data_IF_330692840647
#
_entry.id   IF_330692840647
#
_cell.length_a   1.000
_cell.length_b   1.000
_cell.length_c   1.000
_cell.angle_alpha   90.00
_cell.angle_beta   90.00
_cell.angle_gamma   90.00
#
_symmetry.space_group_name_H-M   'P 1'
#
loop_
_entity.id
_entity.type
_entity.pdbx_description
1 polymer ?
#
# COMPACT_ATOMS: atom_id res chain seq x y z
N UNK A 1 69.82 -24.00 29.34
CA UNK A 1 70.11 -25.24 29.92
C UNK A 1 71.27 -25.70 29.88
N UNK A 2 72.16 -25.68 28.70
CA UNK A 2 73.19 -26.63 28.50
C UNK A 2 74.33 -25.80 29.28
N UNK A 3 74.38 -24.87 29.52
CA UNK A 3 75.64 -23.91 30.03
C UNK A 3 75.91 -24.19 31.93
N UNK A 4 74.44 -24.66 32.37
CA UNK A 4 74.85 -24.97 33.70
C UNK A 4 75.59 -26.14 34.29
N UNK A 5 75.47 -27.29 33.17
CA UNK A 5 76.19 -28.45 33.43
C UNK A 5 77.87 -28.12 33.33
N UNK A 6 78.24 -27.06 32.44
CA UNK A 6 79.51 -26.51 32.46
C UNK A 6 80.21 -26.64 33.78
N UNK A 7 79.18 -25.36 34.14
CA UNK A 7 79.89 -24.73 35.39
C UNK A 7 80.40 -25.57 36.47
N UNK A 8 78.93 -26.03 36.76
CA UNK A 8 78.84 -27.40 37.98
C UNK A 8 80.30 -28.25 37.89
N UNK A 9 80.49 -28.95 36.41
CA UNK A 9 81.49 -30.20 36.14
C UNK A 9 82.44 -29.33 36.26
N UNK A 10 83.28 -28.29 36.11
CA UNK A 10 84.54 -27.11 36.89
C UNK A 10 84.79 -27.27 37.54
N UNK A 11 83.70 -27.03 38.55
CA UNK A 11 83.71 -26.64 40.11
C UNK A 11 84.25 -28.07 40.93
N UNK A 12 83.19 -28.76 40.11
CA UNK A 12 83.39 -30.60 40.66
C UNK A 12 84.92 -31.08 40.52
N UNK A 13 85.59 -30.88 39.71
CA UNK A 13 86.67 -31.02 39.19
C UNK A 13 87.63 -30.43 39.56
N UNK A 14 87.83 -29.36 40.13
CA UNK A 14 88.47 -28.25 40.84
C UNK A 14 88.70 -28.85 42.22
N UNK A 15 87.84 -29.20 43.13
CA UNK A 15 87.29 -29.65 44.27
C UNK A 15 87.88 -31.07 44.19
N UNK A 16 88.08 -31.83 43.36
CA UNK A 16 88.38 -33.34 43.23
C UNK A 16 89.73 -33.56 43.41
N UNK A 17 90.32 -32.26 42.04
CA UNK A 17 91.81 -32.75 42.31
C UNK A 17 92.44 -31.76 43.82
N UNK A 18 91.83 -30.60 44.26
CA UNK A 18 92.15 -30.38 45.39
C UNK A 18 92.26 -31.82 46.51
N UNK A 19 91.42 -32.28 46.47
CA UNK A 19 91.20 -33.68 47.99
C UNK A 19 92.28 -34.37 47.75
N UNK A 20 93.16 -34.67 46.66
CA UNK A 20 93.84 -35.62 45.97
C UNK A 20 95.12 -35.03 46.05
N UNK A 21 95.40 -34.14 47.01
CA UNK A 21 96.94 -33.60 46.74
C UNK A 21 97.72 -33.41 48.30
N UNK A 22 96.82 -33.11 49.14
CA UNK A 22 97.74 -32.97 50.32
C UNK A 22 97.49 -33.61 51.09
N UNK A 23 98.32 -33.87 52.73
CA UNK A 23 97.95 -34.42 53.75
C UNK A 23 97.06 -33.21 54.82
N UNK A 24 96.39 -33.82 55.73
CA UNK A 24 95.45 -33.89 56.90
C UNK A 24 96.15 -32.54 57.21
N UNK A 25 96.27 -31.14 56.79
CA UNK A 25 96.59 -29.95 57.91
C UNK A 25 95.52 -28.92 58.23
N UNK A 26 95.04 -28.49 59.63
CA UNK A 26 93.95 -28.22 60.25
C UNK A 26 94.13 -26.68 59.36
N UNK A 27 94.64 -25.91 58.91
CA UNK A 27 94.87 -24.60 58.18
C UNK A 27 93.70 -24.90 56.74
N UNK A 28 93.59 -26.12 55.97
CA UNK A 28 93.17 -26.20 54.62
C UNK A 28 91.05 -25.97 55.39
N UNK A 29 91.00 -26.69 56.63
CA UNK A 29 89.50 -26.72 56.44
C UNK A 29 89.27 -25.13 57.05
N UNK A 30 90.09 -24.13 57.71
CA UNK A 30 89.59 -23.27 57.71
C UNK A 30 89.73 -21.87 56.61
N UNK A 31 90.08 -22.61 55.41
CA UNK A 31 89.90 -21.35 54.01
C UNK A 31 88.63 -22.45 53.34
N UNK A 32 88.41 -23.50 53.34
CA UNK A 32 87.56 -24.12 52.72
C UNK A 32 85.99 -23.89 53.04
N UNK A 33 86.14 -23.65 54.21
CA UNK A 33 84.87 -23.46 54.97
C UNK A 33 83.93 -22.31 54.67
N UNK A 34 84.73 -21.15 54.73
CA UNK A 34 84.10 -19.88 54.29
C UNK A 34 83.71 -19.69 52.65
N UNK A 35 84.90 -21.05 52.23
CA UNK A 35 84.61 -20.74 50.57
C UNK A 35 83.56 -22.01 50.19
N UNK A 36 83.03 -22.83 50.78
CA UNK A 36 82.20 -23.41 50.77
C UNK A 36 80.39 -22.61 51.27
N UNK A 37 80.63 -21.86 51.89
CA UNK A 37 79.00 -21.02 52.36
C UNK A 37 79.41 -19.74 51.39
N UNK A 38 80.54 -19.23 50.93
CA UNK A 38 80.31 -18.38 49.37
C UNK A 38 79.63 -19.12 48.37
N UNK A 39 80.04 -20.23 48.46
CA UNK A 39 79.18 -20.62 47.12
C UNK A 39 77.78 -21.34 47.41
N UNK A 40 77.34 -21.90 48.30
CA UNK A 40 76.36 -22.14 48.99
C UNK A 40 74.77 -20.88 48.96
N UNK A 41 76.18 -19.87 49.17
CA UNK A 41 75.44 -18.37 49.33
C UNK A 41 74.89 -17.97 47.56
N UNK A 42 75.95 -17.95 46.82
CA UNK A 42 75.78 -18.01 45.39
C UNK A 42 74.93 -18.58 45.08
N UNK A 43 74.80 -19.78 45.17
CA UNK A 43 73.74 -20.88 44.89
C UNK A 43 72.69 -20.57 45.10
N UNK A 44 71.97 -20.02 46.26
CA UNK A 44 70.62 -19.48 46.82
C UNK A 44 70.09 -18.85 46.22
N UNK A 45 71.36 -17.42 45.96
CA UNK A 45 70.85 -16.14 45.01
C UNK A 45 70.60 -16.32 43.49
N UNK A 46 71.17 -17.81 42.98
CA UNK A 46 71.17 -18.12 41.54
C UNK A 46 70.01 -18.46 41.76
N UNK A 47 69.67 -19.21 42.55
CA UNK A 47 68.32 -20.42 42.61
C UNK A 47 66.50 -18.62 42.65
N UNK A 48 66.70 -18.15 43.25
CA UNK A 48 66.16 -17.35 44.02
C UNK A 48 66.35 -15.81 42.60
N UNK A 49 67.77 -15.66 41.76
CA UNK A 49 66.83 -15.39 40.14
C UNK A 49 66.18 -16.13 39.13
N UNK A 50 66.57 -17.42 39.53
CA UNK A 50 66.21 -18.30 38.31
C UNK A 50 64.45 -18.57 38.46
N UNK A 51 63.93 -18.47 40.14
CA UNK A 51 62.84 -18.30 40.90
C UNK A 51 61.94 -16.92 39.51
N UNK A 52 62.77 -16.00 40.31
CA UNK A 52 61.97 -14.55 39.61
C UNK A 52 62.20 -14.73 38.03
N UNK A 53 62.97 -14.96 37.38
CA UNK A 53 63.23 -14.93 35.69
C UNK A 53 61.88 -16.17 35.37
N UNK A 54 61.47 -17.12 36.07
CA UNK A 54 60.32 -18.22 35.94
C UNK A 54 59.03 -16.91 36.17
N UNK A 55 58.60 -16.62 37.60
CA UNK A 55 57.72 -15.66 37.92
C UNK A 55 57.48 -14.67 36.19
N UNK A 56 58.49 -13.84 35.96
CA UNK A 56 58.27 -13.06 35.19
C UNK A 56 58.50 -13.41 33.58
N UNK A 57 58.24 -14.80 33.44
CA UNK A 57 58.26 -15.19 32.18
C UNK A 57 56.59 -15.66 32.15
N UNK A 58 56.28 -16.33 33.12
CA UNK A 58 54.67 -16.45 33.44
C UNK A 58 53.70 -15.36 33.21
N UNK A 59 54.12 -14.31 33.70
CA UNK A 59 53.88 -12.67 33.64
C UNK A 59 53.46 -12.33 32.72
N UNK A 60 54.49 -12.48 31.48
CA UNK A 60 54.78 -12.15 30.12
C UNK A 60 53.76 -12.90 29.19
N UNK A 61 53.89 -14.22 29.19
CA UNK A 61 52.84 -15.15 28.87
C UNK A 61 51.47 -14.84 29.03
N UNK A 62 51.16 -14.61 30.81
CA UNK A 62 49.48 -13.68 30.99
C UNK A 62 49.32 -12.27 30.16
N UNK A 63 50.41 -11.75 29.89
CA UNK A 63 50.39 -10.06 29.52
C UNK A 63 49.77 -10.78 27.62
N UNK A 64 50.65 -11.37 27.14
CA UNK A 64 50.21 -11.76 25.76
C UNK A 64 48.87 -12.48 25.78
N UNK A 65 48.09 -12.82 26.70
CA UNK A 65 46.82 -13.76 26.99
C UNK A 65 45.80 -12.07 26.66
N UNK A 66 45.94 -11.67 27.22
CA UNK A 66 45.38 -10.64 27.32
C UNK A 66 45.29 -9.67 26.44
N UNK A 67 46.40 -9.40 25.83
CA UNK A 67 46.49 -8.55 24.53
C UNK A 67 46.32 -9.14 23.47
N UNK A 68 46.03 -10.46 23.30
CA UNK A 68 45.22 -11.65 21.87
C UNK A 68 43.57 -10.93 22.58
N UNK A 69 43.21 -11.32 24.07
CA UNK A 69 41.87 -11.28 23.85
C UNK A 69 41.12 -9.92 23.76
N UNK A 70 42.22 -8.75 23.77
CA UNK A 70 41.63 -7.22 23.69
C UNK A 70 42.00 -7.17 22.48
N UNK A 71 42.71 -7.55 21.08
CA UNK A 71 42.66 -7.77 19.98
C UNK A 71 41.34 -8.37 19.56
N UNK A 72 40.91 -9.36 20.15
CA UNK A 72 39.69 -10.27 19.32
C UNK A 72 38.33 -9.09 19.97
N UNK A 73 38.31 -8.72 21.06
CA UNK A 73 37.14 -7.76 21.03
C UNK A 73 37.49 -6.77 20.81
N UNK A 74 38.29 -5.84 20.38
CA UNK A 74 38.30 -4.66 19.39
C UNK A 74 38.31 -4.99 17.83
N UNK A 75 37.95 -6.30 17.08
CA UNK A 75 37.65 -7.17 15.78
C UNK A 75 36.22 -6.88 15.71
N UNK A 76 36.05 -7.67 17.08
CA UNK A 76 34.52 -7.47 17.16
C UNK A 76 33.70 -6.37 17.24
N UNK A 77 33.99 -5.44 17.69
CA UNK A 77 33.68 -4.36 18.13
C UNK A 77 33.51 -3.09 16.50
N UNK A 78 35.11 -3.77 15.78
CA UNK A 78 34.80 -3.45 14.36
C UNK A 78 33.96 -3.45 13.71
N UNK A 79 33.86 -4.91 13.72
CA UNK A 79 33.32 -5.68 12.77
C UNK A 79 31.37 -5.17 13.11
N UNK A 80 30.96 -4.90 14.14
CA UNK A 80 29.41 -4.18 15.06
C UNK A 80 29.48 -2.77 14.54
N UNK A 81 30.45 -2.05 14.43
CA UNK A 81 30.55 -0.99 13.88
C UNK A 81 30.10 -0.41 12.47
N UNK A 82 30.66 -1.68 11.44
CA UNK A 82 30.54 -2.14 10.43
C UNK A 82 29.38 -2.46 10.08
N UNK A 83 28.22 -3.01 10.77
CA UNK A 83 27.25 -3.31 10.69
C UNK A 83 26.41 -2.30 10.96
N UNK A 84 26.42 -1.76 11.67
CA UNK A 84 26.09 -0.35 12.34
C UNK A 84 25.62 0.67 11.28
N UNK A 85 27.53 1.03 10.98
CA UNK A 85 26.84 1.79 9.42
C UNK A 85 26.47 1.37 8.46
N UNK A 86 26.53 -0.01 8.30
CA UNK A 86 25.38 -0.61 6.82
C UNK A 86 23.98 0.10 7.13
N UNK A 87 23.40 -0.55 8.23
CA UNK A 87 21.90 -0.37 8.34
C UNK A 87 21.50 1.22 8.53
N UNK A 88 22.34 2.31 8.68
CA UNK A 88 22.17 3.57 8.82
C UNK A 88 22.24 4.09 7.26
N UNK A 89 22.80 3.78 6.13
CA UNK A 89 23.15 3.67 4.68
C UNK A 89 21.48 2.82 4.28
N UNK A 90 21.22 1.77 4.78
CA UNK A 90 19.89 1.77 4.11
C UNK A 90 18.68 2.19 5.06
N UNK A 91 18.93 2.66 5.94
CA UNK A 91 17.99 3.54 6.29
C UNK A 91 17.96 5.21 5.82
N UNK A 92 19.06 6.00 5.81
CA UNK A 92 18.96 6.57 4.77
C UNK A 92 18.61 6.30 3.33
N UNK A 93 18.77 5.43 2.30
CA UNK A 93 17.87 4.89 1.45
C UNK A 93 16.56 4.94 1.36
N UNK A 94 15.90 4.69 2.68
CA UNK A 94 14.35 4.07 3.02
C UNK A 94 13.77 5.80 3.06
N UNK A 95 14.74 6.26 4.09
CA UNK A 95 13.84 7.80 4.16
C UNK A 95 13.64 8.91 2.28
N UNK A 96 15.08 8.63 1.89
CA UNK A 96 14.72 9.21 0.77
C UNK A 96 13.86 8.41 -0.67
N UNK A 97 13.54 7.41 -0.56
CA UNK A 97 12.65 6.75 -1.40
C UNK A 97 11.43 7.26 -0.91
N UNK A 98 11.03 7.53 0.19
CA UNK A 98 9.80 7.93 0.85
C UNK A 98 9.04 9.32 1.05
N UNK A 99 10.43 10.25 0.87
CA UNK A 99 10.14 11.23 0.52
C UNK A 99 9.90 11.87 -1.17
N UNK A 100 10.90 10.74 -1.91
CA UNK A 100 10.31 10.95 -3.30
C UNK A 100 8.71 10.25 -3.16
N UNK A 101 8.40 9.49 -2.91
CA UNK A 101 7.16 9.24 -3.20
C UNK A 101 6.29 10.09 -2.75
N UNK A 102 6.70 11.10 -1.31
CA UNK A 102 5.80 12.13 -0.99
C UNK A 102 5.43 13.02 -1.80
N UNK A 103 6.31 13.22 -2.68
CA UNK A 103 6.63 14.90 -3.52
C UNK A 103 5.70 14.28 -4.70
N UNK A 104 5.70 12.69 -5.42
CA UNK A 104 4.87 12.01 -6.48
C UNK A 104 3.63 12.22 -6.04
N UNK A 105 3.61 11.87 -4.77
CA UNK A 105 1.58 11.85 -4.45
C UNK A 105 1.29 13.14 -4.46
N UNK A 106 2.17 14.25 -3.74
CA UNK A 106 1.32 15.74 -3.51
C UNK A 106 1.23 16.59 -5.12
N UNK A 107 2.12 16.19 -5.96
CA UNK A 107 2.09 16.58 -7.67
C UNK A 107 0.40 16.21 -8.15
N UNK A 108 0.43 14.57 -7.80
CA UNK A 108 -1.14 13.82 -8.38
C UNK A 108 -2.06 14.54 -7.16
N UNK A 109 -2.24 15.02 -6.15
CA UNK A 109 -2.93 15.75 -5.53
C UNK A 109 -3.33 17.07 -5.93
N UNK A 110 -2.38 17.67 -6.37
CA UNK A 110 -2.30 19.02 -6.65
C UNK A 110 -3.13 19.20 -8.41
N UNK A 111 -2.93 18.03 -9.41
CA UNK A 111 -3.26 17.92 -10.19
C UNK A 111 -5.08 18.11 -10.36
N UNK A 112 -5.28 16.66 -9.43
CA UNK A 112 -6.74 16.35 -9.27
C UNK A 112 -7.29 18.00 -8.70
N UNK A 113 -6.31 18.73 -7.98
CA UNK A 113 -7.49 19.72 -7.50
C UNK A 113 -7.25 20.57 -8.57
N UNK A 114 -6.94 21.04 -9.74
CA UNK A 114 -6.96 22.18 -10.81
C UNK A 114 -7.97 21.48 -11.53
N UNK A 115 -7.76 19.76 -11.87
CA UNK A 115 -8.96 19.36 -12.67
C UNK A 115 -10.15 19.62 -11.79
N UNK A 116 -10.51 19.53 -10.76
CA UNK A 116 -11.65 19.83 -10.29
C UNK A 116 -11.87 21.14 -10.07
N UNK A 117 -11.14 22.42 -10.18
CA UNK A 117 -11.61 23.46 -9.68
C UNK A 117 -11.80 24.18 -11.35
N UNK A 118 -11.32 23.23 -12.36
CA UNK A 118 -11.89 23.97 -13.67
C UNK A 118 -13.12 22.84 -14.17
N UNK A 119 -14.04 22.06 -13.73
CA UNK A 119 -15.06 21.56 -13.86
C UNK A 119 -15.94 22.31 -12.94
N UNK A 120 -15.57 22.36 -11.65
CA UNK A 120 -16.48 23.52 -10.94
C UNK A 120 -17.21 24.71 -11.65
N UNK A 121 -16.18 25.74 -12.33
CA UNK A 121 -16.24 26.69 -12.90
C UNK A 121 -16.97 26.32 -14.04
N UNK A 122 -16.87 25.43 -14.77
CA UNK A 122 -17.45 25.05 -16.03
C UNK A 122 -18.81 24.49 -15.83
N UNK A 123 -19.24 23.90 -14.38
CA UNK A 123 -20.65 23.68 -13.93
C UNK A 123 -21.46 24.99 -13.42
N UNK A 124 -20.74 26.18 -13.01
CA UNK A 124 -21.25 27.11 -12.33
C UNK A 124 -21.83 28.33 -13.61
N UNK A 125 -20.12 27.69 -14.59
CA UNK A 125 -21.02 28.95 -15.85
C UNK A 125 -22.20 28.46 -16.67
N UNK A 126 -22.45 27.19 -16.62
CA UNK A 126 -23.69 26.14 -17.17
C UNK A 126 -24.03 26.98 -16.15
N UNK A 127 -24.56 26.57 -15.18
CA UNK A 127 -25.57 27.14 -14.22
C UNK A 127 -25.98 29.17 -14.20
N UNK A 128 -25.17 29.30 -14.11
CA UNK A 128 -25.17 30.46 -14.56
C UNK A 128 -26.44 31.19 -15.75
N UNK A 129 -25.68 30.33 -17.10
CA UNK A 129 -25.99 30.54 -18.21
C UNK A 129 -27.62 30.19 -18.36
N UNK A 130 -27.65 28.88 -17.50
CA UNK A 130 -29.10 28.12 -17.31
C UNK A 130 -30.18 28.75 -16.69
N UNK A 131 -30.08 29.84 -16.11
CA UNK A 131 -31.29 30.70 -15.12
C UNK A 131 -32.02 31.43 -15.88
N UNK A 132 -31.69 31.43 -17.15
CA UNK A 132 -32.86 32.10 -18.02
C UNK A 132 -33.80 30.52 -18.82
N UNK A 133 -33.63 29.79 -18.69
CA UNK A 133 -34.17 28.57 -19.71
C UNK A 133 -35.54 28.05 -18.81
N UNK A 134 -36.68 28.59 -18.31
CA UNK A 134 -37.93 27.96 -17.83
C UNK A 134 -37.86 26.42 -18.18
N UNK A 135 -38.49 25.71 -17.24
CA UNK A 135 -38.88 24.73 -17.69
C UNK A 135 -39.84 24.83 -18.61
N UNK A 136 -39.92 23.71 -19.69
CA UNK A 136 -41.02 23.95 -21.34
C UNK A 136 -42.40 23.22 -19.96
N UNK A 137 -42.12 22.42 -19.63
CA UNK A 137 -43.79 21.48 -19.18
C UNK A 137 -43.60 21.46 -17.37
N UNK A 138 -44.26 22.04 -16.61
CA UNK A 138 -44.25 21.91 -15.62
C UNK A 138 -44.57 20.47 -15.52
N UNK A 139 -44.06 20.32 -13.94
CA UNK A 139 -44.20 18.62 -12.91
C UNK A 139 -45.80 18.22 -12.96
N UNK A 140 -46.69 19.27 -12.68
CA UNK A 140 -47.79 18.55 -12.78
C UNK A 140 -48.90 18.62 -14.19
N UNK A 141 -47.91 18.72 -15.37
CA UNK A 141 -48.54 18.58 -16.55
C UNK A 141 -48.47 17.04 -16.75
N UNK A 142 -46.64 16.67 -16.93
CA UNK A 142 -46.25 15.34 -17.14
C UNK A 142 -47.42 14.39 -16.27
N UNK A 143 -47.27 14.63 -14.88
CA UNK A 143 -48.08 13.62 -13.43
C UNK A 143 -49.61 14.09 -13.92
N UNK A 144 -50.05 14.96 -14.99
CA UNK A 144 -51.40 14.86 -15.14
C UNK A 144 -52.07 13.69 -15.31
N UNK A 145 -53.25 13.46 -14.30
CA UNK A 145 -54.15 12.25 -14.24
C UNK A 145 -52.88 10.48 -14.13
N UNK A 146 -51.72 11.02 -13.79
CA UNK A 146 -50.72 10.03 -13.40
C UNK A 146 -51.13 9.72 -12.10
N UNK A 147 -50.84 8.23 -11.95
CA UNK A 147 -50.99 7.11 -10.92
C UNK A 147 -49.81 6.71 -10.07
N UNK A 148 -50.08 6.61 -9.18
CA UNK A 148 -48.61 6.19 -8.15
C UNK A 148 -48.63 4.76 -7.60
N UNK A 149 -47.58 4.42 -7.99
CA UNK A 149 -47.67 2.91 -7.78
C UNK A 149 -46.41 2.63 -6.81
N UNK A 150 -46.79 1.63 -5.98
CA UNK A 150 -45.47 1.15 -5.17
C UNK A 150 -44.21 0.31 -6.06
N UNK A 151 -42.68 0.39 -4.88
CA UNK A 151 -41.84 -0.32 -5.98
C UNK A 151 -41.79 -1.43 -5.93
N UNK A 152 -42.76 -2.31 -5.31
CA UNK A 152 -43.40 -3.49 -5.38
C UNK A 152 -44.02 -3.90 -7.10
N UNK A 153 -45.07 -3.31 -7.21
CA UNK A 153 -46.13 -3.01 -8.44
C UNK A 153 -45.31 -2.93 -9.39
N UNK A 154 -44.33 -1.69 -9.99
CA UNK A 154 -43.27 -1.55 -10.10
C UNK A 154 -41.85 -2.73 -11.24
N UNK A 155 -41.56 -3.39 -10.01
CA UNK A 155 -40.69 -4.16 -10.01
C UNK A 155 -41.73 -5.90 -10.76
N UNK A 156 -42.99 -5.60 -9.77
CA UNK A 156 -43.63 -7.49 -10.76
C UNK A 156 -43.90 -7.15 -12.28
N UNK A 157 -44.19 -5.96 -12.81
CA UNK A 157 -44.26 -5.25 -14.08
C UNK A 157 -43.05 -5.56 -15.10
N UNK A 158 -42.15 -5.38 -14.04
CA UNK A 158 -40.52 -5.33 -15.32
C UNK A 158 -40.38 -6.60 -15.23
N UNK A 159 -40.81 -7.54 -13.93
CA UNK A 159 -40.22 -9.15 -14.24
C UNK A 159 -40.97 -9.82 -14.92
N UNK A 160 -42.73 -9.03 -15.13
CA UNK A 160 -43.25 -9.59 -15.91
C UNK A 160 -42.91 -9.46 -17.65
N UNK A 161 -42.03 -8.35 -17.85
CA UNK A 161 -41.33 -7.85 -18.98
C UNK A 161 -40.08 -8.33 -19.68
N UNK A 162 -39.59 -8.46 -18.40
CA UNK A 162 -37.91 -8.46 -18.32
C UNK A 162 -37.09 -9.78 -17.18
N UNK A 163 -37.68 -10.74 -17.46
CA UNK A 163 -37.72 -11.97 -16.59
C UNK A 163 -36.56 -12.24 -15.79
N UNK A 164 -35.76 -12.06 -17.00
CA UNK A 164 -34.02 -12.38 -16.72
C UNK A 164 -33.21 -11.44 -15.95
N UNK A 165 -34.12 -10.09 -16.56
CA UNK A 165 -33.14 -8.93 -15.86
C UNK A 165 -33.24 -8.47 -14.26
N UNK A 166 -31.93 -8.19 -13.76
CA UNK A 166 -32.04 -7.56 -12.14
C UNK A 166 -32.44 -6.02 -12.37
N UNK A 167 -33.58 -6.22 -11.61
CA UNK A 167 -34.43 -4.80 -10.91
C UNK A 167 -33.88 -4.34 -10.02
N UNK A 168 -33.60 -3.10 -10.04
CA UNK A 168 -33.20 -2.08 -8.51
C UNK A 168 -33.88 -0.92 -8.98
N UNK A 169 -34.64 -0.52 -7.71
CA UNK A 169 -35.43 0.21 -7.47
C UNK A 169 -35.00 1.27 -6.29
N UNK A 170 -34.68 2.76 -6.70
CA UNK A 170 -34.12 3.83 -5.78
C UNK A 170 -35.43 4.59 -4.63
N UNK A 171 -36.85 4.54 -5.41
CA UNK A 171 -38.11 4.79 -4.88
C UNK A 171 -38.67 4.03 -4.50
N UNK A 172 -39.52 4.90 -3.15
CA UNK A 172 -40.89 3.77 -2.68
C UNK A 172 -42.02 3.80 -3.48
N UNK A 173 -42.01 4.90 -4.31
CA UNK A 173 -42.72 5.06 -4.75
C UNK A 173 -43.19 5.66 -6.15
N UNK A 174 -43.32 5.43 -7.68
CA UNK A 174 -43.15 6.02 -8.80
C UNK A 174 -44.56 6.23 -9.22
N UNK A 175 -44.68 7.81 -10.17
CA UNK A 175 -45.71 8.27 -11.08
C UNK A 175 -45.83 7.66 -12.56
N UNK A 176 -46.62 7.21 -12.53
CA UNK A 176 -46.70 6.40 -13.84
C UNK A 176 -47.34 6.95 -14.39
N UNK A 177 -47.30 7.97 -15.72
CA UNK A 177 -48.24 9.13 -16.05
C UNK A 177 -48.91 8.25 -17.47
N UNK A 178 -50.49 8.76 -17.93
CA UNK A 178 -51.10 8.24 -18.99
C UNK A 178 -50.38 8.05 -20.36
N UNK A 179 -50.40 7.15 -21.01
CA UNK A 179 -49.43 7.43 -22.29
C UNK A 179 -50.09 8.48 -22.95
N UNK A 180 -51.24 9.25 -23.01
CA UNK A 180 -51.36 10.25 -23.64
C UNK A 180 -50.71 11.97 -23.36
N UNK A 181 -50.04 11.26 -22.12
CA UNK A 181 -48.78 12.73 -22.18
C UNK A 181 -47.24 12.38 -22.55
N UNK A 182 -47.11 11.03 -23.63
CA UNK A 182 -45.88 10.97 -24.35
C UNK A 182 -45.22 12.51 -24.34
N UNK A 183 -46.10 13.05 -25.62
CA UNK A 183 -45.79 14.12 -26.66
C UNK A 183 -45.29 15.49 -25.47
N UNK A 184 -45.53 15.41 -24.37
CA UNK A 184 -44.87 15.96 -23.01
C UNK A 184 -43.51 15.92 -22.54
N UNK A 185 -43.35 14.33 -23.12
CA UNK A 185 -42.19 13.23 -22.61
C UNK A 185 -40.84 14.52 -23.61
N UNK A 186 -41.75 13.86 -25.05
CA UNK A 186 -41.11 14.05 -25.94
C UNK A 186 -40.23 15.62 -26.13
N UNK A 187 -41.33 16.70 -25.59
CA UNK A 187 -40.72 18.11 -25.46
C UNK A 187 -39.49 18.47 -24.06
N UNK A 188 -39.73 17.34 -23.35
CA UNK A 188 -39.10 17.08 -21.98
C UNK A 188 -37.45 17.18 -22.46
N UNK A 189 -37.47 15.91 -23.20
CA UNK A 189 -36.48 15.01 -23.41
C UNK A 189 -35.62 16.26 -24.49
N UNK A 190 -36.37 17.12 -25.89
CA UNK A 190 -35.65 17.93 -26.69
C UNK A 190 -34.72 18.90 -25.99
N UNK A 191 -36.08 19.34 -24.84
CA UNK A 191 -35.80 20.69 -24.20
C UNK A 191 -33.94 20.28 -23.39
N UNK A 192 -33.75 19.00 -22.64
CA UNK A 192 -32.60 18.71 -22.47
C UNK A 192 -31.64 18.67 -23.36
N UNK A 193 -31.63 18.74 -24.51
CA UNK A 193 -30.69 18.89 -25.53
C UNK A 193 -29.49 17.28 -25.86
N UNK A 194 -30.06 16.43 -24.67
CA UNK A 194 -29.34 15.39 -24.80
C UNK A 194 -29.38 14.22 -26.82
N UNK A 195 -30.32 14.93 -27.13
CA UNK A 195 -29.98 14.10 -28.56
C UNK A 195 -29.42 15.47 -29.63
N UNK A 196 -28.87 16.20 -28.89
CA UNK A 196 -27.87 17.42 -29.89
C UNK A 196 -26.86 17.27 -29.70
N UNK A 197 -26.05 15.76 -28.70
CA UNK A 197 -25.16 15.48 -28.01
C UNK A 197 -24.45 14.72 -28.87
N UNK A 198 -22.70 14.59 -29.31
CA UNK A 198 -22.08 13.84 -30.46
C UNK A 198 -22.17 12.59 -29.63
N UNK A 199 -22.12 11.49 -30.20
CA UNK A 199 -21.75 9.96 -29.29
C UNK A 199 -20.06 9.87 -29.81
N UNK A 200 -19.62 9.50 -28.88
CA UNK A 200 -18.08 9.16 -28.85
C UNK A 200 -17.62 7.99 -27.83
N UNK A 201 -17.37 7.03 -28.61
CA UNK A 201 -16.90 5.59 -28.13
C UNK A 201 -15.91 5.81 -26.95
N UNK A 202 -16.74 5.68 -25.54
CA UNK A 202 -16.12 5.36 -24.43
C UNK A 202 -15.97 7.36 -23.74
N UNK A 203 -16.04 7.91 -24.52
CA UNK A 203 -16.39 9.43 -23.89
C UNK A 203 -17.60 9.83 -23.63
N UNK A 204 -18.69 9.76 -24.41
CA UNK A 204 -20.01 10.09 -24.36
C UNK A 204 -20.68 9.07 -24.88
N UNK A 205 -20.80 7.33 -24.80
CA UNK A 205 -21.38 6.30 -25.14
C UNK A 205 -22.84 6.54 -24.48
N UNK A 206 -23.33 5.42 -24.97
CA UNK A 206 -24.70 4.83 -24.80
C UNK A 206 -24.98 5.13 -23.14
N UNK A 207 -24.24 4.37 -22.48
CA UNK A 207 -24.73 4.70 -20.83
C UNK A 207 -24.46 6.39 -20.39
N UNK A 208 -23.49 7.23 -21.02
CA UNK A 208 -23.35 8.19 -20.48
C UNK A 208 -24.69 9.07 -21.24
N UNK A 209 -25.07 9.12 -22.33
CA UNK A 209 -26.60 9.41 -22.56
C UNK A 209 -28.06 9.20 -21.62
N UNK A 210 -28.01 7.97 -21.78
CA UNK A 210 -29.04 6.98 -20.55
C UNK A 210 -28.94 7.84 -19.13
N UNK A 211 -27.60 7.85 -18.17
CA UNK A 211 -27.68 8.53 -17.19
C UNK A 211 -27.85 10.00 -17.46
N UNK A 212 -27.59 10.65 -18.46
CA UNK A 212 -28.05 12.18 -17.97
C UNK A 212 -29.28 12.31 -18.16
N UNK A 213 -30.22 11.54 -19.14
CA UNK A 213 -31.39 11.34 -19.10
C UNK A 213 -32.06 10.90 -17.80
N UNK A 214 -31.49 10.83 -17.36
CA UNK A 214 -32.47 9.79 -15.94
C UNK A 214 -32.07 10.86 -14.67
N UNK A 215 -30.91 11.50 -14.61
CA UNK A 215 -30.93 12.57 -13.85
C UNK A 215 -31.50 14.02 -14.16
N UNK A 216 -31.21 14.09 -15.65
CA UNK A 216 -32.22 15.41 -15.75
C UNK A 216 -33.74 15.26 -15.11
N UNK A 217 -34.14 13.92 -15.82
CA UNK A 217 -35.76 13.27 -15.38
C UNK A 217 -35.98 13.43 -14.05
N UNK A 218 -34.62 12.97 -12.52
CA UNK A 218 -34.83 12.82 -11.48
C UNK A 218 -34.85 14.45 -10.78
N UNK A 219 -34.11 15.00 -11.47
CA UNK A 219 -34.10 16.89 -10.57
C UNK A 219 -35.24 17.42 -11.01
N UNK A 220 -36.31 17.51 -12.24
CA UNK A 220 -37.16 17.82 -12.64
C UNK A 220 -38.85 17.02 -12.42
N UNK A 221 -38.84 15.82 -12.30
CA UNK A 221 -39.91 14.70 -12.18
C UNK A 221 -39.35 13.38 -11.09
N UNK A 222 -38.74 13.92 -10.07
CA UNK A 222 -38.00 12.77 -9.17
C UNK A 222 -39.12 11.88 -8.86
N UNK A 223 -40.82 11.70 -8.83
CA UNK A 223 -40.98 10.36 -8.77
C UNK A 223 -41.47 9.76 -10.60
N UNK A 224 -41.13 10.38 -11.21
CA UNK A 224 -41.56 9.82 -12.62
C UNK A 224 -40.83 8.33 -12.65
N UNK A 225 -41.74 7.42 -13.02
CA UNK A 225 -41.14 6.43 -13.42
C UNK A 225 -40.50 5.94 -14.98
N UNK A 226 -39.40 6.54 -14.77
CA UNK A 226 -38.08 6.61 -16.12
C UNK A 226 -37.10 5.84 -15.17
N UNK A 227 -36.04 4.76 -16.18
CA UNK A 227 -35.23 4.18 -15.26
C UNK A 227 -34.27 3.69 -16.30
N UNK A 228 -33.15 3.36 -16.31
CA UNK A 228 -31.81 2.99 -17.21
C UNK A 228 -31.94 1.34 -17.47
N UNK A 229 -31.62 0.66 -18.57
CA UNK A 229 -31.96 -0.40 -19.14
C UNK A 229 -31.09 -1.09 -19.72
N UNK A 230 -30.05 -1.53 -19.26
CA UNK A 230 -28.64 -2.22 -19.99
C UNK A 230 -28.80 -3.97 -20.67
N UNK A 231 -28.69 -3.70 -21.45
CA UNK A 231 -28.00 -4.62 -22.51
C UNK A 231 -26.93 -5.41 -22.86
N UNK A 232 -26.42 -6.29 -23.01
CA UNK A 232 -25.25 -6.41 -23.58
C UNK A 232 -24.52 -5.54 -23.98
N UNK A 233 -24.95 -4.97 -24.98
CA UNK A 233 -24.49 -4.31 -26.34
C UNK A 233 -24.81 -2.32 -26.08
N UNK A 234 -25.97 -2.10 -25.31
CA UNK A 234 -26.57 -1.35 -25.44
C UNK A 234 -26.99 -0.90 -24.08
N UNK A 235 -27.24 0.31 -24.01
CA UNK A 235 -27.94 1.40 -22.53
C UNK A 235 -29.02 2.51 -22.92
N UNK A 236 -30.10 2.77 -22.73
CA UNK A 236 -30.85 3.20 -23.12
C UNK A 236 -32.19 3.59 -21.99
N UNK A 237 -32.97 4.30 -21.84
CA UNK A 237 -34.20 4.77 -20.64
C UNK A 237 -35.35 3.90 -21.11
N UNK A 238 -35.87 3.28 -20.36
CA UNK A 238 -37.10 2.95 -19.89
C UNK A 238 -38.17 3.69 -19.26
N UNK A 239 -39.26 4.06 -19.71
CA UNK A 239 -40.35 4.63 -18.68
C UNK A 239 -41.80 3.96 -18.90
N UNK A 240 -42.48 3.69 -17.46
CA UNK A 240 -43.61 2.88 -17.19
C UNK A 240 -44.64 3.54 -17.76
N UNK A 241 -45.71 3.34 -18.99
CA UNK A 241 -46.87 4.23 -18.95
C UNK A 241 -48.35 3.75 -18.31
N UNK A 242 -49.17 4.31 -17.99
CA UNK A 242 -50.57 3.49 -17.93
C UNK A 242 -51.23 3.89 -19.01
N UNK A 243 -51.30 2.86 -19.71
CA UNK A 243 -52.38 2.51 -20.89
C UNK A 243 -54.21 2.46 -20.23
N UNK A 244 -54.59 3.41 -20.46
CA UNK A 244 -56.53 3.04 -20.09
C UNK A 244 -56.93 3.43 -18.59
N UNK A 245 -58.06 3.22 -17.88
CA UNK A 245 -59.08 3.45 -17.18
C UNK A 245 -58.48 2.33 -16.37
N UNK A 246 -57.81 1.30 -16.72
CA UNK A 246 -57.64 -0.10 -16.34
C UNK A 246 -56.49 0.07 -15.34
N UNK A 247 -55.73 0.78 -15.34
CA UNK A 247 -54.58 1.06 -14.53
C UNK A 247 -53.52 -0.08 -14.85
N UNK A 248 -53.58 -0.65 -16.82
CA UNK A 248 -52.52 -1.62 -17.31
C UNK A 248 -51.60 -0.44 -17.28
N UNK A 249 -50.19 -1.50 -16.98
CA UNK A 249 -49.07 -0.95 -17.43
C UNK A 249 -48.21 -1.13 -18.57
N UNK A 250 -47.51 -0.31 -19.18
CA UNK A 250 -47.00 -0.92 -20.17
C UNK A 250 -45.47 0.31 -20.35
N UNK A 251 -44.64 -0.69 -20.73
CA UNK A 251 -43.01 -0.33 -20.58
C UNK A 251 -42.84 0.30 -22.11
N UNK A 252 -42.46 1.51 -22.57
CA UNK A 252 -41.52 1.98 -23.60
C UNK A 252 -40.03 2.32 -23.13
N UNK A 253 -39.57 2.20 -24.58
CA UNK A 253 -37.98 2.43 -24.58
C UNK A 253 -37.94 4.25 -24.91
N UNK A 254 -36.83 4.49 -24.61
CA UNK A 254 -36.38 5.89 -24.80
C UNK A 254 -35.11 5.71 -25.38
N UNK A 255 -34.70 6.20 -26.63
CA UNK A 255 -33.55 6.15 -27.18
C UNK A 255 -33.24 7.48 -26.84
N UNK A 256 -32.52 8.07 -25.69
CA UNK A 256 -32.15 9.42 -25.42
C UNK A 256 -30.82 10.00 -26.45
N UNK A 257 -30.26 9.23 -27.46
CA UNK A 257 -29.24 9.72 -28.71
C UNK A 257 -30.15 10.34 -30.02
N UNK A 258 -31.83 9.75 -30.12
CA UNK A 258 -32.66 10.41 -31.11
C UNK A 258 -33.60 11.08 -30.40
N UNK A 259 -34.18 11.33 -29.08
CA UNK A 259 -34.98 11.93 -28.55
C UNK A 259 -36.37 10.81 -28.63
N UNK A 260 -36.28 9.59 -29.14
CA UNK A 260 -37.32 8.67 -29.83
C UNK A 260 -37.98 7.69 -28.72
N UNK A 261 -39.34 7.77 -28.61
CA UNK A 261 -39.99 6.99 -27.66
C UNK A 261 -40.98 6.18 -28.77
N UNK A 262 -40.57 4.88 -27.65
CA UNK A 262 -41.62 3.38 -28.81
C UNK A 262 -41.65 2.41 -27.71
N UNK A 263 -42.88 1.72 -28.45
CA UNK A 263 -43.72 0.45 -26.75
C UNK A 263 -42.42 -0.60 -26.89
N UNK A 264 -41.98 -1.11 -26.52
CA UNK A 264 -41.43 -2.32 -26.00
C UNK A 264 -42.31 -3.52 -26.61
N UNK A 265 -41.26 -3.91 -27.38
CA UNK A 265 -42.39 -5.51 -28.06
C UNK A 265 -41.10 -6.30 -28.52
N UNK A 266 -41.60 -7.29 -28.61
CA UNK A 266 -40.39 -8.86 -29.11
C UNK A 266 -39.95 -8.72 -30.43
N UNK A 267 -40.79 -7.80 -31.46
CA UNK A 267 -39.96 -7.44 -32.70
C UNK A 267 -39.05 -6.70 -32.70
N UNK A 268 -38.40 -5.94 -31.51
CA UNK A 268 -37.50 -4.68 -31.51
C UNK A 268 -36.13 -5.81 -31.54
N UNK A 269 -34.97 -4.87 -32.00
CA UNK A 269 -33.85 -5.50 -32.03
C UNK A 269 -33.39 -6.48 -30.66
N UNK A 270 -32.30 -7.44 -30.65
CA UNK A 270 -32.04 -7.84 -29.95
C UNK A 270 -31.32 -7.31 -28.46
N UNK A 271 -30.44 -6.09 -28.54
CA UNK A 271 -30.41 -5.24 -27.82
C UNK A 271 -31.37 -4.51 -26.96
N UNK A 272 -32.50 -4.65 -27.48
CA UNK A 272 -33.58 -4.02 -26.89
C UNK A 272 -34.09 -4.99 -25.96
N UNK A 273 -34.21 -6.33 -26.18
CA UNK A 273 -34.57 -7.52 -25.39
C UNK A 273 -34.21 -8.29 -24.29
N UNK A 274 -32.63 -8.38 -25.02
CA UNK A 274 -31.61 -8.88 -24.09
C UNK A 274 -31.31 -8.19 -23.38
N UNK A 275 -32.35 -7.93 -22.05
CA UNK A 275 -32.00 -6.89 -20.89
C UNK A 275 -31.57 -7.62 -19.57
N UNK A 276 -30.65 -7.07 -19.18
CA UNK A 276 -29.69 -7.82 -17.96
C UNK A 276 -30.01 -7.08 -16.76
N UNK A 277 -30.23 -5.49 -16.83
CA UNK A 277 -30.08 -4.57 -15.69
C UNK A 277 -31.04 -3.52 -16.00
N UNK A 278 -32.17 -3.20 -14.73
CA UNK A 278 -32.86 -2.32 -15.07
C UNK A 278 -32.67 -1.45 -13.59
N UNK A 279 -32.21 -0.03 -13.60
CA UNK A 279 -32.51 0.96 -12.13
C UNK A 279 -33.50 1.45 -12.52
N UNK A 280 -34.73 2.16 -11.96
CA UNK A 280 -35.02 3.24 -11.89
C UNK A 280 -35.14 3.76 -10.31
#
# INVERSE_FOLDING_TARGET
MKWHIGIGAIVFATLLVVSQVTPHDTTQETILMPLLQQLDDIHKDINKSITQMQTLKSSQESLNQIILQQQKEIQSLHAQLHKFNQTLRELEHVINTTAQRTEFKLMELEQIIEHTNENTNLVLRKISNNKNQTLPIEEKDIYKNGTAFTNLDIKEKLKEIFPKAKIITSDIVYITPPIENIDKLEIFINWTKIPELEYKAELNDCDDFAWRLYSESKTHYSLLALGVAYSKNHVFNIIIFKINSTNQLSVYIIEPQTGSIFPFNETLPEYYREIEYVFL
#
